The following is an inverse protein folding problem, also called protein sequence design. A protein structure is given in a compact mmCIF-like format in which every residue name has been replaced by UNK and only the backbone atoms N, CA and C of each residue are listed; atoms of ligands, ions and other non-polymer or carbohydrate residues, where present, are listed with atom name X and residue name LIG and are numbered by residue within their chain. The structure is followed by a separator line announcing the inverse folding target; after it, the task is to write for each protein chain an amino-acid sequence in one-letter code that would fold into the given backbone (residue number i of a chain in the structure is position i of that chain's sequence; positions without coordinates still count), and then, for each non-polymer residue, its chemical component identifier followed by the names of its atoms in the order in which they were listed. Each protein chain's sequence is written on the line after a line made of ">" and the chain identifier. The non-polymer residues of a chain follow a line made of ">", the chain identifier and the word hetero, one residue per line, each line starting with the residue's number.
data_IF_937298481182
#
_entry.id   IF_937298481182
#
_cell.length_a   1.000
_cell.length_b   1.000
_cell.length_c   1.000
_cell.angle_alpha   90.00
_cell.angle_beta   90.00
_cell.angle_gamma   90.00
#
_symmetry.space_group_name_H-M   'P 1'
#
loop_
_entity.id
_entity.type
_entity.pdbx_description
1 polymer ?
#
# COMPACT_ATOMS: atom_id res chain seq x y z
N UNK A 1 56.26 -51.27 -17.60
CA UNK A 1 56.27 -50.92 -16.67
C UNK A 1 55.52 -49.45 -16.78
N UNK A 2 54.97 -49.32 -16.60
CA UNK A 2 54.71 -47.84 -15.79
C UNK A 2 52.69 -48.00 -15.73
N UNK A 3 52.22 -47.74 -14.17
CA UNK A 3 50.95 -47.25 -14.01
C UNK A 3 50.85 -45.66 -14.12
N UNK A 4 50.01 -45.04 -14.48
CA UNK A 4 49.35 -43.82 -14.34
C UNK A 4 48.23 -43.46 -13.82
N UNK A 5 47.73 -43.71 -12.33
CA UNK A 5 46.93 -43.17 -11.83
C UNK A 5 46.58 -42.46 -12.02
N UNK A 6 45.11 -42.11 -12.64
CA UNK A 6 44.23 -40.81 -12.87
C UNK A 6 44.12 -40.32 -11.48
N UNK A 7 44.44 -38.87 -10.77
CA UNK A 7 43.62 -39.04 -9.97
C UNK A 7 42.35 -38.29 -9.86
N UNK A 8 41.52 -38.76 -8.49
CA UNK A 8 40.56 -38.35 -8.84
C UNK A 8 40.45 -37.11 -8.23
N UNK A 9 39.83 -36.24 -8.68
CA UNK A 9 39.75 -34.53 -8.08
C UNK A 9 38.40 -34.23 -7.66
N UNK A 10 37.98 -34.79 -6.30
CA UNK A 10 37.24 -34.69 -5.37
C UNK A 10 36.54 -33.27 -5.58
N UNK A 11 36.01 -32.81 -6.40
CA UNK A 11 34.83 -31.55 -6.63
C UNK A 11 34.14 -30.80 -5.38
N UNK A 12 34.98 -30.77 -4.11
CA UNK A 12 33.67 -30.49 -3.14
C UNK A 12 32.22 -29.25 -3.05
N UNK A 13 31.56 -29.42 -4.18
CA UNK A 13 30.78 -28.21 -4.13
C UNK A 13 30.27 -27.85 -2.81
N UNK A 14 30.62 -26.91 -2.20
CA UNK A 14 30.31 -25.87 -1.45
C UNK A 14 29.13 -25.21 -1.48
N UNK A 15 27.65 -26.41 -1.49
CA UNK A 15 26.34 -25.46 -1.23
C UNK A 15 25.83 -24.45 -0.51
N UNK A 16 26.50 -22.94 -1.46
CA UNK A 16 25.62 -22.17 -0.60
C UNK A 16 24.50 -22.01 -0.26
N UNK A 17 23.94 -22.58 1.27
CA UNK A 17 22.32 -22.43 1.12
C UNK A 17 22.19 -21.11 1.19
N UNK A 18 21.50 -20.15 0.41
CA UNK A 18 21.11 -18.68 0.25
C UNK A 18 19.41 -18.83 1.26
N UNK A 19 19.70 -18.36 2.55
CA UNK A 19 19.16 -18.33 3.92
C UNK A 19 18.07 -17.26 3.07
N UNK A 20 16.73 -18.31 2.58
CA UNK A 20 15.67 -17.09 2.21
C UNK A 20 14.84 -16.39 3.42
N UNK A 21 15.44 -14.86 4.01
CA UNK A 21 14.80 -13.97 4.71
C UNK A 21 13.44 -13.77 4.22
N UNK A 22 12.63 -14.71 4.73
CA UNK A 22 11.03 -14.19 4.14
C UNK A 22 10.85 -12.51 5.28
N UNK A 23 10.15 -11.91 4.40
CA UNK A 23 10.13 -10.19 4.95
C UNK A 23 8.62 -10.72 5.38
N UNK A 24 8.85 -9.80 6.73
CA UNK A 24 7.63 -9.97 7.37
C UNK A 24 6.37 -9.17 6.29
N UNK A 25 5.62 -9.72 5.77
CA UNK A 25 4.80 -9.09 5.03
C UNK A 25 3.64 -8.24 5.88
N UNK A 26 3.68 -6.77 6.24
CA UNK A 26 2.50 -6.06 6.51
C UNK A 26 1.50 -6.42 6.70
N UNK A 27 0.60 -6.68 7.26
CA UNK A 27 -0.66 -6.68 6.71
C UNK A 27 -1.68 -5.28 6.22
N UNK A 28 -2.29 -5.91 5.55
CA UNK A 28 -2.93 -4.33 4.42
C UNK A 28 -4.17 -3.66 6.03
N UNK A 29 -3.92 -2.38 5.34
CA UNK A 29 -4.58 -1.23 6.58
C UNK A 29 -6.15 -1.42 6.47
N UNK A 30 -7.12 -0.97 7.36
CA UNK A 30 -7.82 -1.12 7.17
C UNK A 30 -8.86 0.26 5.77
N UNK A 31 -8.30 1.07 5.65
CA UNK A 31 -8.30 1.95 4.26
C UNK A 31 -7.91 1.44 2.85
N UNK A 32 -6.72 0.54 2.91
CA UNK A 32 -6.39 -0.16 1.54
C UNK A 32 -7.62 -0.95 1.43
N UNK A 33 -8.12 -2.20 2.55
CA UNK A 33 -8.88 -3.04 1.82
C UNK A 33 -10.36 -2.62 1.77
N UNK A 34 -10.79 -1.42 2.18
CA UNK A 34 -12.06 -0.92 1.88
C UNK A 34 -11.84 0.17 0.51
N UNK A 35 -10.55 0.69 0.19
CA UNK A 35 -9.98 0.58 -1.08
C UNK A 35 -10.32 -0.51 -2.59
N UNK A 36 -9.49 -1.25 -2.25
CA UNK A 36 -9.45 -2.39 -3.00
C UNK A 36 -10.56 -2.80 -3.24
N UNK A 37 -11.64 -3.01 -2.50
CA UNK A 37 -12.81 -3.63 -2.31
C UNK A 37 -13.90 -3.09 -3.07
N UNK A 38 -13.87 -1.68 -3.15
CA UNK A 38 -15.08 -0.91 -3.09
C UNK A 38 -14.81 0.26 -4.22
N UNK A 39 -13.63 0.87 -3.94
CA UNK A 39 -13.17 2.34 -4.56
C UNK A 39 -13.04 1.78 -6.11
N UNK A 40 -12.38 1.28 -6.58
CA UNK A 40 -11.93 0.38 -7.80
C UNK A 40 -13.06 -0.46 -8.77
N UNK A 41 -13.75 -0.68 -8.23
CA UNK A 41 -14.96 -1.21 -8.76
C UNK A 41 -15.69 -1.02 -10.05
N UNK A 42 -15.90 0.85 -9.84
CA UNK A 42 -16.59 2.01 -10.61
C UNK A 42 -15.66 2.79 -11.00
N UNK A 43 -14.41 2.92 -10.90
CA UNK A 43 -13.36 3.56 -11.59
C UNK A 43 -11.90 3.05 -11.15
N UNK A 44 -11.23 3.56 -12.20
CA UNK A 44 -9.69 2.98 -12.58
C UNK A 44 -9.05 4.10 -11.41
N UNK A 45 -7.91 3.66 -10.99
CA UNK A 45 -6.42 4.26 -10.10
C UNK A 45 -6.27 5.98 -11.03
N UNK A 46 -6.67 5.84 -12.19
CA UNK A 46 -6.54 7.45 -13.45
C UNK A 46 -7.29 8.33 -12.69
N UNK A 47 -8.83 8.32 -12.15
CA UNK A 47 -9.25 9.09 -11.62
C UNK A 47 -8.19 9.85 -10.62
N UNK A 48 -7.55 9.63 -9.70
CA UNK A 48 -6.52 10.44 -9.12
C UNK A 48 -5.74 10.82 -9.15
N UNK A 49 -5.14 11.27 -10.20
CA UNK A 49 -4.55 11.70 -11.37
C UNK A 49 -4.56 12.70 -12.41
N UNK A 50 -5.72 12.51 -12.95
CA UNK A 50 -6.34 13.02 -14.39
C UNK A 50 -6.44 14.83 -14.11
N UNK A 51 -6.07 15.28 -15.32
CA UNK A 51 -6.35 16.95 -15.02
C UNK A 51 -7.47 17.46 -14.25
N UNK A 52 -8.46 16.63 -14.23
CA UNK A 52 -9.58 17.22 -13.30
C UNK A 52 -8.95 16.39 -12.03
N UNK A 53 -8.14 16.02 -11.06
CA UNK A 53 -8.36 15.82 -10.06
C UNK A 53 -8.60 16.99 -8.97
N UNK A 54 -9.89 16.51 -8.10
CA UNK A 54 -10.80 17.50 -7.50
C UNK A 54 -9.97 17.72 -6.21
N UNK A 55 -9.54 16.66 -5.46
CA UNK A 55 -8.95 16.31 -3.74
C UNK A 55 -7.42 17.52 -4.32
N UNK A 56 -7.74 18.54 -3.19
CA UNK A 56 -6.30 19.61 -3.66
C UNK A 56 -5.19 19.65 -1.77
N UNK A 57 -5.95 19.30 -1.05
CA UNK A 57 -5.80 18.99 0.25
C UNK A 57 -6.54 17.91 1.00
N UNK A 58 -5.96 18.02 2.98
CA UNK A 58 -6.49 16.78 3.24
C UNK A 58 -7.98 17.03 3.19
N UNK A 59 -8.90 17.87 4.05
CA UNK A 59 -10.04 18.16 3.72
C UNK A 59 -10.89 17.91 2.55
N UNK A 60 -10.33 18.42 1.12
CA UNK A 60 -11.09 18.02 0.05
C UNK A 60 -10.68 16.49 -0.33
N UNK A 61 -10.21 15.94 0.14
CA UNK A 61 -9.57 14.33 0.12
C UNK A 61 -10.83 13.44 0.20
N UNK A 62 -10.83 13.82 2.32
CA UNK A 62 -11.60 13.29 3.09
C UNK A 62 -13.60 13.73 2.17
N UNK A 63 -13.97 14.49 2.04
CA UNK A 63 -15.08 15.14 1.16
C UNK A 63 -15.07 14.43 -0.10
N UNK A 64 -14.28 14.21 -0.74
CA UNK A 64 -14.17 13.07 -2.15
C UNK A 64 -14.88 11.72 -1.51
N UNK A 65 -13.88 11.03 -0.36
CA UNK A 65 -14.47 9.43 -0.03
C UNK A 65 -15.62 9.36 0.29
N UNK A 66 -16.16 10.31 1.32
CA UNK A 66 -17.23 10.72 1.55
C UNK A 66 -18.35 10.69 0.46
N UNK A 67 -18.22 11.65 -0.10
CA UNK A 67 -19.29 11.80 -1.36
C UNK A 67 -19.35 10.18 -1.95
N UNK A 68 -18.62 9.70 -2.48
CA UNK A 68 -18.49 8.51 -3.32
C UNK A 68 -18.74 6.99 -2.65
N UNK A 69 -18.31 6.78 -1.26
CA UNK A 69 -18.89 5.98 -0.51
C UNK A 69 -20.41 6.16 -0.49
N UNK A 70 -20.87 7.18 -0.26
CA UNK A 70 -22.70 7.60 -0.03
C UNK A 70 -23.26 7.29 -1.29
N UNK A 71 -22.78 7.59 -2.63
CA UNK A 71 -22.93 7.56 -3.68
C UNK A 71 -22.81 5.78 -4.38
N UNK A 72 -22.44 5.29 -3.56
CA UNK A 72 -21.94 3.72 -3.65
C UNK A 72 -23.10 2.82 -2.68
N UNK A 73 -23.85 3.85 -1.54
CA UNK A 73 -24.44 3.31 -0.60
C UNK A 73 -23.96 1.91 0.04
N UNK A 74 -22.69 2.75 0.70
CA UNK A 74 -21.87 1.97 1.10
C UNK A 74 -22.24 2.10 3.23
N UNK A 75 -22.76 3.38 3.80
CA UNK A 75 -22.98 3.36 4.61
C UNK A 75 -21.43 3.24 5.67
N UNK A 76 -20.79 4.12 4.99
CA UNK A 76 -19.50 3.78 6.19
C UNK A 76 -19.23 4.91 7.26
N UNK A 77 -18.36 4.28 8.38
CA UNK A 77 -18.23 5.36 9.65
C UNK A 77 -17.39 6.71 8.79
N UNK A 78 -17.92 7.65 9.89
CA UNK A 78 -16.15 8.33 9.93
C UNK A 78 -14.88 8.24 10.17
N UNK A 79 -14.42 7.06 11.11
CA UNK A 79 -13.43 6.68 10.89
C UNK A 79 -12.80 5.77 9.42
N UNK A 80 -13.84 4.93 8.99
CA UNK A 80 -13.29 4.29 7.90
C UNK A 80 -13.54 4.96 6.51
N UNK A 81 -14.05 6.17 6.27
CA UNK A 81 -13.87 7.36 5.44
C UNK A 81 -12.33 8.09 5.69
N UNK A 82 -12.29 8.31 6.75
CA UNK A 82 -10.47 8.80 7.22
C UNK A 82 -9.70 7.44 7.40
N UNK A 83 -9.67 6.19 7.05
CA UNK A 83 -8.89 5.14 7.33
C UNK A 83 -8.81 5.41 5.63
N UNK A 84 -9.80 5.21 4.56
CA UNK A 84 -9.58 5.48 3.11
C UNK A 84 -8.69 6.16 2.70
N UNK A 85 -9.45 8.33 3.40
CA UNK A 85 -8.24 9.20 3.07
C UNK A 85 -7.29 8.94 2.78
N UNK A 86 -6.50 8.19 4.69
CA UNK A 86 -5.54 8.20 4.69
C UNK A 86 -4.62 7.20 4.24
N UNK A 87 -5.43 6.30 3.41
CA UNK A 87 -4.99 4.91 2.47
C UNK A 87 -4.24 5.89 0.82
N UNK A 88 -5.07 6.63 0.51
CA UNK A 88 -5.16 7.65 -0.35
C UNK A 88 -3.71 8.91 -0.28
N UNK A 89 -3.81 8.95 0.66
CA UNK A 89 -3.13 10.48 0.98
C UNK A 89 -1.50 9.55 1.43
N UNK A 90 -1.21 8.88 1.11
CA UNK A 90 -0.04 8.29 1.64
C UNK A 90 0.74 6.85 0.36
N UNK A 91 -0.31 6.97 -0.52
CA UNK A 91 0.21 5.86 -1.51
C UNK A 91 -0.56 6.94 -2.79
N UNK A 92 -0.88 7.97 -3.08
CA UNK A 92 -1.45 8.80 -4.48
C UNK A 92 -1.40 10.36 -3.91
N UNK A 93 -1.76 10.69 -2.98
CA UNK A 93 -1.86 12.18 -3.02
C UNK A 93 -0.54 12.85 -2.20
N UNK A 94 -0.05 12.36 -1.07
CA UNK A 94 1.49 12.88 -0.62
C UNK A 94 1.09 14.43 -0.33
N UNK A 95 -0.11 14.81 0.21
CA UNK A 95 -0.26 16.09 0.76
C UNK A 95 0.72 16.31 1.74
N UNK A 96 1.76 17.76 1.78
CA UNK A 96 2.35 17.89 3.40
C UNK A 96 1.44 18.10 4.46
N UNK A 97 1.53 17.39 5.54
CA UNK A 97 0.87 17.63 7.04
C UNK A 97 0.79 19.39 7.31
N UNK A 98 -0.61 19.38 7.07
CA UNK A 98 -1.19 20.38 7.19
C UNK A 98 -1.38 20.90 9.11
N UNK A 99 -1.56 21.87 9.44
CA UNK A 99 -1.57 22.05 10.61
C UNK A 99 -3.05 21.20 11.06
N UNK A 100 -4.21 20.87 10.80
CA UNK A 100 -5.27 20.45 11.26
C UNK A 100 -5.39 19.05 11.01
N UNK A 101 -4.17 18.06 10.05
CA UNK A 101 -4.46 17.23 10.15
C UNK A 101 -3.62 16.96 11.30
N UNK A 102 -2.24 17.56 11.62
CA UNK A 102 -1.34 17.60 13.28
C UNK A 102 -2.56 17.40 14.41
N UNK A 103 -3.18 18.34 14.84
CA UNK A 103 -4.26 18.30 15.48
C UNK A 103 -5.23 17.18 15.37
N UNK A 104 -5.75 16.25 14.78
CA UNK A 104 -6.61 15.11 14.67
C UNK A 104 -5.49 13.66 15.11
N UNK A 105 -4.70 13.88 15.16
CA UNK A 105 -4.26 12.52 15.26
C UNK A 105 -3.37 12.46 16.83
N UNK A 106 -3.73 13.96 17.63
CA UNK A 106 -2.94 13.69 18.86
C UNK A 106 -4.19 13.28 19.80
N UNK A 107 -5.29 13.55 19.77
CA UNK A 107 -6.73 13.71 20.85
C UNK A 107 -6.75 12.17 21.92
N UNK A 108 -6.55 11.87 22.82
CA UNK A 108 -6.08 10.38 23.37
C UNK A 108 -7.25 9.33 23.58
#
# INVERSE_FOLDING_TARGET
>A
MSKSKRAVLLVTALACSTAAQAQPATSPTRGELLYNNHCIECHTTQMHWRERRQARDWPSLRAQVERWQAAAGLQWSEADITEVARHLDNTIYRFTPDTERVGSATAP
#
